data_IF_792969825151
#
_entry.id   IF_792969825151
#
_cell.length_a   1.000
_cell.length_b   1.000
_cell.length_c   1.000
_cell.angle_alpha   90.00
_cell.angle_beta   90.00
_cell.angle_gamma   90.00
#
_symmetry.space_group_name_H-M   'P 1'
#
loop_
_entity.id
_entity.type
_entity.pdbx_description
1 polymer ?
#
# COMPACT_ATOMS: atom_id res chain seq x y z
N UNK A 1 -1.49 7.90 12.76
CA UNK A 1 -1.60 6.80 12.50
C UNK A 1 -1.70 6.27 11.41
N UNK A 2 -2.67 6.53 10.76
CA UNK A 2 -3.12 6.30 9.10
C UNK A 2 -2.93 7.60 8.46
N UNK A 3 -2.82 8.80 9.11
CA UNK A 3 -2.16 10.19 8.65
C UNK A 3 -0.86 10.18 8.20
N UNK A 4 0.28 9.08 8.69
CA UNK A 4 1.50 8.94 8.37
C UNK A 4 1.46 8.08 7.31
N UNK A 5 0.58 7.19 7.52
CA UNK A 5 0.34 6.07 5.96
C UNK A 5 0.00 6.38 4.70
N UNK A 6 -1.00 7.06 5.33
CA UNK A 6 -1.66 7.91 3.93
C UNK A 6 -0.25 8.99 3.26
N UNK A 7 -0.07 10.02 3.90
CA UNK A 7 1.21 10.72 3.12
C UNK A 7 2.46 9.66 2.71
N UNK A 8 2.84 8.55 3.15
CA UNK A 8 3.84 7.77 3.14
C UNK A 8 3.43 7.51 0.88
N UNK A 9 2.48 6.85 1.76
CA UNK A 9 1.64 5.99 -0.08
C UNK A 9 1.42 7.32 -0.78
N UNK A 10 1.28 8.61 -0.07
CA UNK A 10 1.09 9.82 -1.31
C UNK A 10 2.56 10.05 -1.68
N UNK A 11 3.50 10.01 -0.85
CA UNK A 11 4.98 10.40 -1.55
C UNK A 11 5.38 9.35 -2.53
N UNK A 12 5.06 8.19 -2.22
CA UNK A 12 5.16 6.80 -3.31
C UNK A 12 4.56 6.98 -4.66
N UNK A 13 3.22 7.46 -4.98
CA UNK A 13 2.29 7.81 -5.74
C UNK A 13 2.66 9.28 -6.32
N UNK A 14 3.32 10.13 -5.85
CA UNK A 14 4.21 11.18 -6.62
C UNK A 14 5.50 10.61 -6.96
N UNK A 15 5.98 9.82 -6.34
CA UNK A 15 7.56 9.32 -7.06
C UNK A 15 7.08 8.22 -8.28
N UNK A 16 6.31 7.51 -8.26
CA UNK A 16 6.12 6.51 -9.22
C UNK A 16 5.54 7.71 -10.20
N UNK A 17 4.61 8.36 -10.50
CA UNK A 17 4.08 9.78 -11.71
C UNK A 17 5.48 9.81 -11.94
N UNK A 18 6.39 10.15 -11.13
CA UNK A 18 7.86 10.99 -11.67
C UNK A 18 8.90 9.95 -12.53
N UNK A 19 8.48 8.80 -12.25
CA UNK A 19 9.25 8.15 -12.87
C UNK A 19 8.63 7.06 -14.31
N UNK A 20 7.01 7.30 -14.09
CA UNK A 20 6.35 6.75 -15.13
C UNK A 20 5.03 8.10 -15.62
N UNK A 21 5.73 8.89 -15.81
CA UNK A 21 4.64 10.03 -16.51
C UNK A 21 4.08 9.48 -17.69
N UNK A 22 2.75 8.54 -17.62
CA UNK A 22 1.80 8.40 -18.73
C UNK A 22 2.04 7.35 -19.63
N UNK A 23 1.92 6.32 -19.70
CA UNK A 23 1.51 4.60 -20.31
C UNK A 23 1.69 5.26 -21.89
N UNK A 24 3.13 4.60 -22.08
CA UNK A 24 3.68 4.07 -23.41
C UNK A 24 4.00 2.70 -23.50
N UNK A 25 4.27 2.11 -22.21
CA UNK A 25 4.87 0.32 -22.74
C UNK A 25 4.02 0.06 -20.99
N UNK A 26 3.33 -1.25 -21.59
CA UNK A 26 3.65 -2.36 -21.03
C UNK A 26 3.95 -1.84 -19.34
N UNK A 27 2.04 -1.24 -18.33
CA UNK A 27 2.67 -0.84 -17.44
C UNK A 27 3.27 -2.02 -16.36
N UNK A 28 4.59 -1.32 -16.04
CA UNK A 28 5.25 -2.43 -15.07
C UNK A 28 4.50 -2.93 -13.84
N UNK A 29 4.56 -4.50 -12.77
CA UNK A 29 3.98 -4.64 -12.12
C UNK A 29 4.12 -3.54 -10.92
N UNK A 30 2.97 -2.66 -10.68
CA UNK A 30 3.17 -0.88 -9.82
C UNK A 30 3.11 -1.31 -8.30
N UNK A 31 2.49 -2.63 -8.17
CA UNK A 31 2.16 -3.37 -7.19
C UNK A 31 4.08 -3.80 -6.44
N UNK A 32 4.31 -4.38 -7.28
CA UNK A 32 6.25 -4.36 -7.24
C UNK A 32 6.81 -3.23 -6.81
N UNK A 33 6.34 -2.24 -7.89
CA UNK A 33 7.71 -1.19 -7.64
C UNK A 33 6.79 -0.44 -6.06
N UNK A 34 5.65 -0.42 -6.18
CA UNK A 34 5.35 0.33 -4.60
C UNK A 34 5.50 -0.20 -3.72
N UNK A 35 5.61 -1.90 -3.57
CA UNK A 35 6.33 -2.69 -2.42
C UNK A 35 7.33 -2.51 -2.27
N UNK A 36 8.28 -2.48 -3.08
CA UNK A 36 9.90 -2.00 -2.84
C UNK A 36 10.06 -0.87 -2.51
N UNK A 37 9.45 0.17 -3.26
CA UNK A 37 9.24 2.01 -2.88
C UNK A 37 9.18 1.72 -1.27
N UNK A 38 8.22 1.18 -0.70
CA UNK A 38 7.41 1.13 0.87
C UNK A 38 9.05 0.74 1.64
N UNK A 39 8.98 -0.56 1.13
CA UNK A 39 10.30 -0.98 1.89
C UNK A 39 11.55 -0.37 2.21
N UNK A 40 12.07 0.18 1.47
CA UNK A 40 13.18 0.79 1.02
C UNK A 40 13.46 1.49 1.44
N UNK A 41 12.33 3.17 1.28
CA UNK A 41 12.32 4.22 1.25
C UNK A 41 11.25 4.79 2.34
N UNK A 42 10.66 3.64 3.10
CA UNK A 42 9.44 4.29 3.86
C UNK A 42 9.88 3.66 5.30
N UNK A 43 9.47 4.17 6.35
CA UNK A 43 9.16 3.40 8.15
C UNK A 43 7.88 2.32 7.56
N UNK A 44 7.55 1.44 6.95
CA UNK A 44 6.11 1.14 6.77
C UNK A 44 6.31 -0.01 7.48
N UNK A 45 7.25 -0.76 8.07
CA UNK A 45 7.38 -1.52 9.15
C UNK A 45 7.38 -1.44 10.50
N UNK A 46 7.97 0.03 10.56
CA UNK A 46 7.70 0.60 11.75
C UNK A 46 5.64 0.76 12.27
N UNK A 47 5.73 1.73 10.89
CA UNK A 47 3.72 1.71 11.06
C UNK A 47 3.32 0.58 11.27
N UNK A 48 3.26 -0.34 10.64
CA UNK A 48 2.46 -1.39 10.41
C UNK A 48 2.43 -2.51 11.50
N UNK A 49 4.39 -2.11 12.42
CA UNK A 49 4.37 -2.75 13.49
C UNK A 49 4.62 -4.36 13.15
N UNK A 50 5.06 -4.74 11.65
CA UNK A 50 5.16 -6.29 11.18
C UNK A 50 6.44 -6.17 9.96
N UNK A 51 6.83 -7.36 9.57
CA UNK A 51 8.02 -6.92 8.39
C UNK A 51 7.22 -8.18 7.55
N UNK A 52 6.00 -7.75 6.63
CA UNK A 52 5.89 -8.53 5.48
C UNK A 52 7.25 -8.39 4.38
N UNK A 53 7.60 -9.66 3.78
CA UNK A 53 8.32 -9.80 2.77
C UNK A 53 7.35 -9.15 1.66
N UNK A 54 8.25 -8.88 0.63
CA UNK A 54 7.64 -8.04 -0.85
C UNK A 54 6.56 -8.49 -1.30
N UNK A 55 6.47 -10.27 -1.32
CA UNK A 55 5.15 -10.78 -1.95
C UNK A 55 3.58 -10.74 -1.46
N UNK A 56 3.98 -10.36 -0.28
CA UNK A 56 2.95 -9.80 0.58
C UNK A 56 2.36 -8.37 0.48
N UNK A 57 3.51 -8.00 0.63
CA UNK A 57 3.41 -6.38 0.07
C UNK A 57 2.71 -6.42 -1.07
N UNK A 58 2.89 -6.55 -2.18
CA UNK A 58 2.52 -6.44 -3.60
C UNK A 58 1.02 -7.17 -3.57
N UNK A 59 0.53 -8.28 -3.03
CA UNK A 59 -0.96 -8.90 -2.69
C UNK A 59 -1.41 -7.72 -2.29
N UNK A 60 -1.05 -7.18 -1.05
CA UNK A 60 -1.52 -6.34 -0.46
C UNK A 60 -2.06 -5.41 -1.15
N UNK A 61 -1.48 -5.03 -1.63
CA UNK A 61 -1.28 -3.20 -2.34
C UNK A 61 -2.31 -3.95 -3.57
N UNK A 62 -2.77 -4.91 -4.92
CA UNK A 62 -3.26 -5.31 -5.28
C UNK A 62 -4.93 -5.48 -5.08
N UNK A 63 -5.06 -5.86 -3.92
CA UNK A 63 -6.32 -6.22 -3.39
C UNK A 63 -6.68 -5.32 -2.73
N UNK A 64 -6.05 -4.19 -2.16
CA UNK A 64 -6.83 -2.71 -1.65
C UNK A 64 -7.08 -2.34 -3.11
N UNK A 65 -6.38 -2.05 -3.88
CA UNK A 65 -6.38 -1.91 -5.59
C UNK A 65 -7.86 -1.94 -6.14
N UNK A 66 -8.07 -3.30 -6.16
CA UNK A 66 -9.69 -3.54 -6.11
C UNK A 66 -10.87 -3.09 -5.85
N UNK A 67 -10.28 -3.29 -4.23
CA UNK A 67 -11.30 -2.48 -3.40
C UNK A 67 -11.94 -1.74 -3.88
N UNK A 68 -10.61 -0.19 -3.83
CA UNK A 68 -10.66 0.84 -4.54
C UNK A 68 -11.40 1.38 -5.70
N UNK A 69 -11.11 0.75 -7.00
CA UNK A 69 -11.58 0.22 -8.01
C UNK A 69 -13.13 -0.14 -8.31
N UNK A 70 -13.42 -0.99 -7.08
CA UNK A 70 -14.97 -1.51 -6.93
C UNK A 70 -15.68 -0.31 -6.35
N UNK A 71 -15.26 -0.46 -4.87
CA UNK A 71 -15.55 0.89 -3.67
C UNK A 71 -15.54 2.27 -4.40
N UNK A 72 -16.62 3.06 -5.21
CA UNK A 72 -16.60 4.35 -5.75
C UNK A 72 -16.71 5.06 -4.63
N UNK A 73 -15.37 5.30 -4.19
CA UNK A 73 -15.27 6.22 -2.65
C UNK A 73 -15.24 7.97 -2.98
N UNK A 74 -15.22 8.41 -2.20
CA UNK A 74 -14.95 10.19 -2.39
C UNK A 74 -14.02 10.31 -1.41
N UNK A 75 -12.82 8.73 -1.35
CA UNK A 75 -11.50 9.53 -0.34
C UNK A 75 -10.54 9.07 -1.48
N UNK A 76 -9.39 9.88 -1.33
CA UNK A 76 -8.15 9.69 -2.43
C UNK A 76 -7.59 8.23 -2.05
N UNK A 77 -7.12 7.87 -3.04
CA UNK A 77 -6.47 6.47 -3.20
C UNK A 77 -5.90 6.14 -2.07
N UNK A 78 -4.60 7.13 -1.81
CA UNK A 78 -3.78 6.69 -0.86
C UNK A 78 -4.51 6.91 1.02
N UNK A 79 -5.32 7.69 0.81
CA UNK A 79 -5.99 7.41 1.99
C UNK A 79 -7.14 6.24 2.41
N UNK A 80 -7.42 6.05 1.10
CA UNK A 80 -8.31 4.44 1.27
C UNK A 80 -7.33 3.17 1.66
N UNK A 81 -6.10 3.71 0.68
CA UNK A 81 -5.05 2.17 1.09
C UNK A 81 -4.28 1.87 2.48
N UNK A 82 -4.30 3.40 3.12
CA UNK A 82 -3.77 3.76 4.23
C UNK A 82 -5.05 2.86 5.61
N UNK A 83 -6.05 3.17 5.31
CA UNK A 83 -7.36 2.50 6.45
C UNK A 83 -7.74 1.00 6.29
N UNK A 84 -7.24 0.44 4.50
CA UNK A 84 -7.62 -1.32 4.02
C UNK A 84 -6.37 -2.07 5.19
N UNK A 85 -5.50 -1.14 4.47
CA UNK A 85 -3.73 -2.03 5.04
C UNK A 85 -4.21 -2.02 6.64
N UNK A 86 -4.29 -0.93 7.10
CA UNK A 86 -3.97 -1.29 8.74
C UNK A 86 -5.18 -2.45 9.14
N UNK A 87 -6.48 -2.08 8.26
CA UNK A 87 -7.63 -3.18 8.98
C UNK A 87 -6.95 -4.85 8.53
N UNK A 88 -6.41 -5.19 7.41
CA UNK A 88 -5.94 -6.07 6.99
C UNK A 88 -5.35 -6.56 8.44
N UNK A 89 -3.70 -5.76 8.30
CA UNK A 89 -2.67 -6.23 9.29
C UNK A 89 -3.30 -6.27 10.47
N UNK A 90 -4.31 -5.61 11.23
CA UNK A 90 -4.76 -5.34 12.73
C UNK A 90 -5.64 -7.04 12.45
N UNK A 91 -6.11 -7.45 11.34
CA UNK A 91 -6.89 -8.79 11.75
C UNK A 91 -5.99 -9.56 11.17
N UNK A 92 -4.96 -9.83 10.93
CA UNK A 92 -3.73 -10.73 10.69
C UNK A 92 -2.96 -10.95 12.06
N UNK A 93 -3.02 -9.52 12.75
CA UNK A 93 -2.25 -9.79 14.41
C UNK A 93 -3.20 -9.83 15.40
N UNK A 94 -4.62 -9.81 15.26
CA UNK A 94 -5.33 -10.44 15.78
C UNK A 94 -5.53 -12.04 15.64
N UNK A 95 -5.80 -12.57 14.91
CA UNK A 95 -5.17 -13.93 14.66
C UNK A 95 -4.48 -14.72 14.93
N UNK A 96 -3.22 -14.44 14.89
CA UNK A 96 -1.63 -14.66 15.62
C UNK A 96 -1.98 -15.04 16.78
N UNK A 97 -2.53 -13.58 17.88
CA UNK A 97 -2.36 -13.81 19.09
C UNK A 97 -3.92 -14.58 19.65
N UNK A 98 -4.01 -15.55 19.23
CA UNK A 98 -5.01 -16.31 19.84
C UNK A 98 -4.87 -18.03 19.26
N UNK A 99 -3.67 -18.31 19.11
CA UNK A 99 -3.32 -19.31 18.96
C UNK A 99 -2.00 -19.69 20.15
#
# INVERSE_FOLDING_TARGET
>A
MTDKLTHILQQAEESYKNIYPGTQKKQPEWEKWFAQWLLTLSDIRDLLGINPPQSTLEKLLGHCNTLFLQQKKDKSWSAFMAEQMKLIVKNHQSTQKKG
#
